data_IF_067896862971
#
_entry.id   IF_067896862971
#
_cell.length_a   1.000
_cell.length_b   1.000
_cell.length_c   1.000
_cell.angle_alpha   90.00
_cell.angle_beta   90.00
_cell.angle_gamma   90.00
#
_symmetry.space_group_name_H-M   'P 1'
#
loop_
_entity.id
_entity.type
_entity.pdbx_description
1 polymer ?
#
# COMPACT_ATOMS: atom_id res chain seq x y z
N UNK A 1 -14.39 24.89 -54.38
CA UNK A 1 -14.87 23.94 -53.11
C UNK A 1 -13.30 23.38 -53.00
N UNK A 2 -12.51 23.51 -52.04
CA UNK A 2 -11.60 22.71 -51.31
C UNK A 2 -10.93 23.16 -49.80
N UNK A 3 -11.87 22.76 -48.81
CA UNK A 3 -11.66 22.92 -48.01
C UNK A 3 -10.43 22.16 -46.95
N UNK A 4 -9.40 22.86 -47.03
CA UNK A 4 -7.91 22.23 -46.25
C UNK A 4 -8.57 21.67 -44.68
N UNK A 5 -8.02 20.74 -43.95
CA UNK A 5 -8.45 19.92 -42.67
C UNK A 5 -7.29 20.78 -41.62
N UNK A 6 -7.42 21.22 -41.06
CA UNK A 6 -6.50 21.24 -39.48
C UNK A 6 -7.48 20.23 -39.16
N UNK A 7 -6.48 19.20 -38.92
CA UNK A 7 -6.13 18.24 -38.03
C UNK A 7 -6.13 18.83 -36.53
N UNK A 8 -6.74 19.02 -35.57
CA UNK A 8 -5.91 19.07 -34.52
C UNK A 8 -5.70 17.94 -33.78
N UNK A 9 -4.42 17.81 -33.66
CA UNK A 9 -3.84 16.60 -32.83
C UNK A 9 -3.97 17.09 -31.44
N UNK A 10 -5.13 16.85 -31.09
CA UNK A 10 -5.20 16.39 -29.15
C UNK A 10 -3.77 15.76 -28.73
N UNK A 11 -3.18 15.62 -27.84
CA UNK A 11 -2.17 15.00 -27.30
C UNK A 11 -3.07 14.56 -26.07
N UNK A 12 -3.70 13.43 -26.18
CA UNK A 12 -4.18 12.24 -25.23
C UNK A 12 -2.55 11.84 -24.72
N UNK A 13 -2.89 12.71 -22.81
CA UNK A 13 -2.18 12.32 -21.75
C UNK A 13 -2.25 11.36 -21.51
N UNK A 14 -1.01 10.08 -21.76
CA UNK A 14 -1.53 8.61 -21.08
C UNK A 14 -1.33 8.78 -19.60
N UNK A 15 -2.63 8.73 -19.49
CA UNK A 15 -2.95 7.94 -17.94
C UNK A 15 -2.53 6.44 -17.67
N UNK A 16 -0.83 6.40 -17.12
CA UNK A 16 -0.51 4.98 -17.19
C UNK A 16 -1.71 4.29 -15.86
N UNK A 17 -2.85 3.96 -16.11
CA UNK A 17 -3.52 3.35 -15.20
C UNK A 17 -2.29 1.78 -15.08
N UNK A 18 -1.99 1.51 -13.59
CA UNK A 18 -1.62 0.09 -14.09
C UNK A 18 -2.72 -1.37 -13.95
N UNK A 19 -2.29 -2.20 -14.88
CA UNK A 19 -2.92 -3.44 -14.87
C UNK A 19 -4.03 -3.76 -13.78
N UNK A 20 -5.03 -4.20 -13.79
CA UNK A 20 -6.47 -4.34 -13.17
C UNK A 20 -5.86 -6.49 -12.90
N UNK A 21 -5.28 -6.36 -11.84
CA UNK A 21 -5.00 -7.31 -11.17
C UNK A 21 -5.90 -7.63 -9.79
N UNK A 22 -7.59 -8.19 -9.48
CA UNK A 22 -8.17 -8.28 -8.57
C UNK A 22 -8.99 -7.08 -8.29
N UNK A 23 -9.17 -6.21 -9.43
CA UNK A 23 -10.28 -5.05 -8.67
C UNK A 23 -9.32 -4.04 -8.11
N UNK A 24 -8.58 -4.16 -7.63
CA UNK A 24 -7.43 -2.76 -6.91
C UNK A 24 -6.82 -2.47 -7.88
N UNK A 25 -7.18 -1.00 -8.68
CA UNK A 25 -6.42 -0.31 -8.93
C UNK A 25 -5.33 0.66 -7.89
N UNK A 26 -3.79 0.76 -8.12
CA UNK A 26 -2.87 1.64 -7.27
C UNK A 26 -2.21 2.65 -8.37
N UNK A 27 -2.18 3.81 -7.59
CA UNK A 27 -1.25 4.93 -8.61
C UNK A 27 -0.19 4.55 -7.73
N UNK A 28 0.83 4.69 -8.70
CA UNK A 28 2.13 4.88 -7.97
C UNK A 28 3.11 5.92 -8.69
N UNK A 29 2.73 6.90 -9.18
CA UNK A 29 3.37 8.38 -9.97
C UNK A 29 2.62 9.37 -9.03
N UNK A 30 3.33 9.37 -7.82
CA UNK A 30 3.26 10.52 -6.67
C UNK A 30 3.16 11.76 -7.14
N UNK A 31 4.25 12.21 -7.93
CA UNK A 31 4.72 13.49 -8.26
C UNK A 31 3.93 13.68 -8.97
N UNK A 32 2.97 13.42 -10.02
CA UNK A 32 2.21 13.74 -10.91
C UNK A 32 0.51 13.38 -10.61
N UNK A 33 0.35 13.00 -9.75
CA UNK A 33 -0.75 12.82 -9.46
C UNK A 33 -1.75 13.97 -7.90
N UNK A 34 -2.45 14.51 -8.50
CA UNK A 34 -2.90 15.60 -7.40
C UNK A 34 -3.76 14.63 -6.43
N UNK A 35 -3.71 15.27 -5.43
CA UNK A 35 -4.64 15.07 -4.00
C UNK A 35 -6.17 14.31 -4.44
N UNK A 36 -6.93 15.25 -5.59
CA UNK A 36 -8.10 15.51 -5.46
C UNK A 36 -8.11 14.01 -6.48
N UNK A 37 -7.63 13.58 -7.88
CA UNK A 37 -6.77 12.45 -8.02
C UNK A 37 -7.15 11.33 -7.33
N UNK A 38 -6.31 11.28 -6.48
CA UNK A 38 -6.57 9.93 -5.71
C UNK A 38 -7.56 10.01 -4.85
N UNK A 39 -8.56 10.81 -4.52
CA UNK A 39 -9.81 10.73 -3.70
C UNK A 39 -10.75 10.23 -4.90
N UNK A 40 -11.11 11.00 -6.19
CA UNK A 40 -11.11 9.97 -7.06
C UNK A 40 -11.21 8.80 -7.06
N UNK A 41 -10.43 8.16 -7.60
CA UNK A 41 -9.61 6.87 -7.67
C UNK A 41 -10.57 6.30 -6.50
N UNK A 42 -9.92 6.69 -5.44
CA UNK A 42 -10.57 5.77 -4.22
C UNK A 42 -12.24 5.92 -4.29
N UNK A 43 -12.85 6.73 -4.30
CA UNK A 43 -14.10 6.70 -4.43
C UNK A 43 -14.75 5.75 -6.07
N UNK A 44 -14.33 5.90 -6.95
CA UNK A 44 -14.38 5.00 -7.96
C UNK A 44 -14.02 3.54 -7.65
N UNK A 45 -13.59 3.14 -6.62
CA UNK A 45 -13.25 2.01 -6.74
C UNK A 45 -13.88 1.48 -5.27
N UNK A 46 -14.72 2.36 -5.09
CA UNK A 46 -15.92 2.18 -3.64
C UNK A 46 -15.34 1.76 -2.79
N UNK A 47 -14.35 3.02 -2.54
CA UNK A 47 -14.06 2.72 -0.70
C UNK A 47 -14.86 3.72 0.01
N UNK A 48 -14.92 3.91 0.96
CA UNK A 48 -15.38 4.50 2.25
C UNK A 48 -14.61 4.85 2.82
N UNK A 49 -14.65 6.58 2.81
CA UNK A 49 -13.87 7.24 3.61
C UNK A 49 -14.10 7.37 4.72
N UNK A 50 -13.23 7.18 6.05
CA UNK A 50 -12.80 6.99 7.31
C UNK A 50 -12.68 8.42 7.95
N UNK A 51 -13.63 8.81 9.58
CA UNK A 51 -13.49 9.99 9.94
C UNK A 51 -12.18 9.47 10.73
N UNK A 52 -11.54 10.93 10.98
CA UNK A 52 -10.44 10.92 11.32
C UNK A 52 -10.49 10.88 13.35
N UNK A 53 -10.46 9.70 13.21
CA UNK A 53 -10.17 9.71 15.26
C UNK A 53 -9.19 10.47 16.49
N UNK A 54 -8.17 10.61 15.11
CA UNK A 54 -7.18 10.61 16.11
C UNK A 54 -6.52 12.10 15.09
N UNK A 55 -5.98 12.69 16.46
CA UNK A 55 -4.64 14.33 15.50
C UNK A 55 -3.17 13.38 15.84
N UNK A 56 -2.72 13.80 14.16
CA UNK A 56 -1.20 13.09 14.51
C UNK A 56 -0.61 14.46 14.54
N UNK A 57 0.45 14.67 15.08
CA UNK A 57 1.25 15.63 15.20
C UNK A 57 2.69 15.48 13.87
N UNK A 58 2.44 17.08 13.10
CA UNK A 58 3.04 16.81 11.95
C UNK A 58 4.05 17.71 12.23
N UNK A 59 5.63 17.18 12.23
CA UNK A 59 6.69 17.95 12.44
C UNK A 59 7.13 18.82 10.85
N UNK A 60 6.45 17.99 9.68
CA UNK A 60 6.82 18.30 8.61
C UNK A 60 5.89 18.82 7.59
N UNK A 61 4.80 19.55 8.27
CA UNK A 61 3.86 20.72 7.47
C UNK A 61 2.84 19.56 6.92
N UNK A 62 2.51 18.32 7.18
CA UNK A 62 1.65 17.49 6.59
C UNK A 62 0.32 17.65 7.00
N UNK A 63 -1.00 17.65 6.81
CA UNK A 63 -2.51 17.51 7.20
C UNK A 63 -2.19 16.39 7.77
N UNK A 64 -3.60 16.22 8.51
CA UNK A 64 -4.15 14.87 8.39
C UNK A 64 -4.68 13.96 7.46
N UNK A 65 -4.29 12.80 7.93
CA UNK A 65 -4.22 12.22 6.35
C UNK A 65 -5.54 11.72 5.85
N UNK A 66 -5.94 11.88 4.95
CA UNK A 66 -7.20 11.29 4.23
C UNK A 66 -7.13 9.96 4.36
N UNK A 67 -7.97 9.02 5.03
CA UNK A 67 -8.37 7.63 4.74
C UNK A 67 -9.46 6.87 4.46
N UNK A 68 -8.95 5.83 3.64
CA UNK A 68 -10.06 4.93 2.76
C UNK A 68 -10.54 3.51 2.94
N UNK A 69 -11.19 3.02 3.27
CA UNK A 69 -11.87 1.67 3.52
C UNK A 69 -12.02 1.06 2.49
N UNK A 70 -11.43 -0.02 1.93
CA UNK A 70 -11.97 -1.09 0.57
C UNK A 70 -11.91 -2.25 1.32
N UNK A 71 -13.42 -2.88 1.15
CA UNK A 71 -13.62 -4.09 1.53
C UNK A 71 -13.22 -5.09 0.89
N UNK A 72 -12.21 -6.17 2.13
CA UNK A 72 -11.41 -7.22 1.54
C UNK A 72 -12.18 -8.35 1.77
N UNK A 73 -11.61 -9.48 0.80
CA UNK A 73 -12.66 -11.03 1.26
C UNK A 73 -11.56 -11.80 2.01
N UNK A 74 -10.97 -12.62 1.68
CA UNK A 74 -10.05 -13.59 2.37
C UNK A 74 -8.87 -13.04 3.16
N UNK A 75 -8.28 -11.66 2.27
CA UNK A 75 -7.27 -10.64 2.98
C UNK A 75 -8.12 -9.69 3.50
N UNK A 76 -7.35 -9.11 4.62
CA UNK A 76 -7.91 -8.32 5.34
C UNK A 76 -8.24 -6.96 4.35
N UNK A 77 -9.21 -5.78 4.77
CA UNK A 77 -9.33 -4.69 3.88
C UNK A 77 -8.25 -3.52 3.87
N UNK A 78 -7.73 -3.12 2.41
CA UNK A 78 -6.93 -2.51 1.87
C UNK A 78 -7.59 -1.34 2.79
N UNK A 79 -6.99 -0.77 3.30
CA UNK A 79 -6.37 0.96 4.11
C UNK A 79 -5.60 1.58 3.32
N UNK A 80 -6.39 2.79 2.81
CA UNK A 80 -5.51 3.87 2.27
C UNK A 80 -5.14 5.18 2.89
N UNK A 81 -3.81 5.07 3.03
CA UNK A 81 -3.51 6.73 3.32
C UNK A 81 -3.25 7.79 2.86
N UNK A 82 -3.80 8.81 1.96
CA UNK A 82 -3.51 9.80 2.01
C UNK A 82 -2.63 11.17 2.40
N UNK A 83 -1.37 11.45 2.33
CA UNK A 83 -0.39 12.24 2.98
C UNK A 83 -0.15 13.35 2.20
N UNK A 84 -0.56 14.67 2.47
CA UNK A 84 -0.14 15.58 2.22
C UNK A 84 0.10 16.90 2.71
N UNK A 85 0.61 17.98 2.07
CA UNK A 85 1.18 19.77 2.91
C UNK A 85 -0.20 20.15 3.27
N UNK A 86 -0.40 20.89 4.05
CA UNK A 86 -1.17 21.32 4.73
C UNK A 86 -1.38 23.15 3.90
N UNK A 87 -0.30 23.09 3.06
CA UNK A 87 -0.36 24.67 2.67
C UNK A 87 -0.53 24.60 0.98
N UNK A 88 -0.55 24.03 0.56
CA UNK A 88 -0.59 23.70 -0.84
C UNK A 88 -1.10 21.71 -1.76
N UNK A 89 -1.34 21.37 -0.35
CA UNK A 89 -1.86 20.17 -0.82
C UNK A 89 -1.10 18.83 -1.54
N UNK A 90 0.26 19.67 -1.75
CA UNK A 90 1.17 18.59 -2.65
C UNK A 90 0.90 17.30 -1.80
N UNK A 91 1.00 16.27 -2.95
CA UNK A 91 1.10 14.69 -1.88
C UNK A 91 2.59 14.34 -1.57
N UNK A 92 2.60 14.11 -0.68
CA UNK A 92 3.67 13.80 0.55
C UNK A 92 3.75 12.33 0.44
N UNK A 93 3.04 11.32 0.56
CA UNK A 93 3.14 9.88 0.56
C UNK A 93 1.76 9.31 0.85
N UNK A 94 1.95 8.16 -0.28
CA UNK A 94 0.62 7.15 -0.23
C UNK A 94 0.84 6.14 0.52
N UNK A 95 0.03 5.82 1.09
CA UNK A 95 0.06 4.19 2.27
C UNK A 95 -1.03 2.93 2.00
N UNK A 96 -0.44 2.44 1.25
CA UNK A 96 -1.74 1.29 0.93
C UNK A 96 -1.24 0.14 2.04
N UNK A 97 -2.17 -0.37 2.53
CA UNK A 97 -1.97 -1.17 4.16
C UNK A 97 -2.94 -2.44 4.18
N UNK A 98 -2.73 -3.66 3.97
CA UNK A 98 -3.42 -4.75 4.53
C UNK A 98 -3.09 -5.38 5.73
N UNK A 99 -3.53 -5.13 7.10
CA UNK A 99 -3.79 -5.79 7.99
C UNK A 99 -5.13 -6.01 8.58
N UNK A 100 -4.86 -6.87 9.48
CA UNK A 100 -6.12 -7.53 9.79
C UNK A 100 -7.10 -6.85 11.07
N UNK A 101 -5.74 -6.26 11.50
CA UNK A 101 -6.47 -4.86 12.97
C UNK A 101 -7.27 -3.92 11.86
N UNK A 102 -7.07 -3.68 10.97
CA UNK A 102 -8.06 -2.72 10.35
C UNK A 102 -9.41 -3.21 9.82
N UNK A 103 -9.50 -4.42 9.91
CA UNK A 103 -11.05 -5.04 9.56
C UNK A 103 -12.12 -5.68 10.87
N UNK A 104 -11.19 -5.83 12.06
CA UNK A 104 -11.45 -6.30 13.00
C UNK A 104 -10.51 -6.28 14.71
N UNK A 105 -11.39 -5.94 15.31
CA UNK A 105 -10.19 -6.02 16.70
C UNK A 105 -9.78 -7.76 16.92
N UNK A 106 -8.33 -7.90 17.05
CA UNK A 106 -7.95 -9.19 17.52
C UNK A 106 -7.83 -9.47 18.79
N UNK A 107 -7.79 -10.83 18.88
CA UNK A 107 -7.67 -10.66 20.61
C UNK A 107 -6.40 -11.44 20.93
N UNK A 108 -6.21 -11.24 22.16
CA UNK A 108 -4.48 -11.33 22.44
C UNK A 108 -4.07 -12.67 22.03
N UNK A 109 -2.83 -12.88 20.95
CA UNK A 109 -2.42 -14.18 20.91
C UNK A 109 -2.93 -14.67 19.72
N UNK A 110 -4.34 -14.35 18.78
CA UNK A 110 -4.86 -14.78 17.90
C UNK A 110 -4.19 -15.10 16.62
N UNK A 111 -3.91 -15.88 16.09
CA UNK A 111 -3.31 -16.11 14.74
C UNK A 111 -4.04 -16.85 14.06
N UNK A 112 -3.32 -16.33 12.52
CA UNK A 112 -4.22 -16.36 11.47
C UNK A 112 -4.05 -18.29 10.54
N UNK A 113 -5.14 -18.63 9.80
CA UNK A 113 -4.71 -19.93 9.12
C UNK A 113 -3.59 -19.93 8.36
N UNK A 114 -3.12 -21.00 7.89
CA UNK A 114 -1.98 -21.24 6.77
C UNK A 114 -2.23 -20.67 5.78
N UNK A 115 -3.89 -20.77 5.46
CA UNK A 115 -4.59 -20.28 4.16
C UNK A 115 -4.34 -18.62 3.92
N UNK A 116 -4.64 -18.27 4.75
CA UNK A 116 -4.31 -16.68 5.01
C UNK A 116 -3.25 -15.96 4.46
N UNK A 117 -2.26 -16.79 5.64
CA UNK A 117 -0.55 -16.62 5.46
C UNK A 117 -0.20 -16.69 4.32
N UNK A 118 -0.79 -17.58 3.26
CA UNK A 118 -0.35 -18.44 1.96
C UNK A 118 -0.90 -16.87 0.73
N UNK A 119 -2.16 -16.93 1.30
CA UNK A 119 -3.02 -15.32 0.39
C UNK A 119 -2.19 -14.34 0.62
N UNK A 120 -1.75 -14.16 1.85
CA UNK A 120 -1.15 -12.84 2.02
C UNK A 120 0.65 -12.40 1.24
N UNK A 121 1.00 -13.99 1.67
CA UNK A 121 2.43 -13.90 0.96
C UNK A 121 2.00 -13.80 -0.58
N UNK A 122 0.68 -14.22 -1.22
CA UNK A 122 0.96 -14.11 -2.41
C UNK A 122 0.41 -12.48 -3.13
N UNK A 123 -1.07 -12.29 -2.30
CA UNK A 123 -0.63 -10.37 -2.41
C UNK A 123 0.41 -9.69 -2.59
N UNK A 124 1.49 -10.18 -1.38
CA UNK A 124 2.80 -9.42 -1.77
C UNK A 124 3.53 -9.56 -2.88
N UNK A 125 3.97 -10.98 -3.37
CA UNK A 125 4.24 -11.69 -4.67
C UNK A 125 4.15 -10.75 -5.85
N UNK A 126 2.46 -10.60 -5.84
CA UNK A 126 1.75 -10.09 -7.21
C UNK A 126 1.85 -8.38 -7.14
N UNK A 127 1.98 -7.83 -6.08
CA UNK A 127 2.94 -6.66 -6.10
C UNK A 127 3.84 -6.65 -6.06
N UNK A 128 5.08 -7.37 -5.91
CA UNK A 128 6.51 -7.02 -6.04
C UNK A 128 6.30 -7.64 -7.47
N UNK A 129 5.70 -8.44 -8.50
CA UNK A 129 5.81 -8.85 -9.85
C UNK A 129 5.65 -7.26 -10.65
N UNK A 130 4.33 -6.79 -9.78
CA UNK A 130 4.07 -5.84 -10.92
C UNK A 130 5.06 -4.55 -10.47
N UNK A 131 5.38 -3.87 -9.49
CA UNK A 131 6.44 -2.85 -9.62
C UNK A 131 7.58 -3.25 -9.90
N UNK A 132 8.37 -4.28 -9.74
CA UNK A 132 9.19 -5.17 -10.46
C UNK A 132 9.27 -4.86 -12.16
N UNK A 133 8.12 -5.16 -12.65
CA UNK A 133 7.68 -5.11 -13.95
C UNK A 133 8.26 -3.44 -14.63
N UNK A 134 7.55 -2.76 -14.02
CA UNK A 134 7.73 -1.41 -14.44
C UNK A 134 8.66 -0.39 -13.32
N UNK A 135 8.96 -0.96 -12.83
CA UNK A 135 10.40 -0.08 -11.99
C UNK A 135 11.81 -0.86 -12.20
N UNK A 136 11.77 -1.60 -12.74
CA UNK A 136 12.95 -3.03 -12.33
C UNK A 136 13.40 -3.57 -10.93
N UNK A 137 14.34 -4.29 -10.83
CA UNK A 137 14.69 -5.13 -9.67
C UNK A 137 14.87 -3.80 -8.54
N UNK A 138 14.49 -4.60 -7.22
CA UNK A 138 14.09 -3.83 -5.76
C UNK A 138 15.57 -4.17 -5.17
N UNK A 139 15.93 -2.99 -4.59
CA UNK A 139 16.86 -2.97 -3.34
C UNK A 139 16.38 -4.42 -2.97
N UNK A 140 16.51 -5.15 -2.26
CA UNK A 140 15.85 -6.25 -1.22
C UNK A 140 16.47 -6.62 0.21
N UNK A 141 15.46 -6.98 1.23
CA UNK A 141 16.31 -7.59 2.31
C UNK A 141 15.14 -8.55 2.99
N UNK A 142 15.48 -9.54 3.71
CA UNK A 142 14.96 -11.07 4.02
C UNK A 142 14.43 -11.51 2.99
N UNK A 143 13.45 -12.54 3.55
CA UNK A 143 13.10 -13.40 2.34
C UNK A 143 11.06 -14.06 2.76
N UNK A 144 11.14 -15.10 2.21
CA UNK A 144 9.18 -15.53 2.34
C UNK A 144 9.58 -16.87 1.68
N UNK A 145 10.77 -17.39 1.43
CA UNK A 145 10.58 -18.97 0.93
C UNK A 145 10.54 -19.90 2.00
N UNK A 146 10.71 -19.64 3.38
CA UNK A 146 10.53 -20.81 4.10
C UNK A 146 9.06 -20.67 4.77
N UNK A 147 7.85 -20.77 4.59
CA UNK A 147 7.06 -20.71 4.93
C UNK A 147 6.80 -21.30 6.62
N UNK A 148 7.65 -21.97 7.12
CA UNK A 148 7.92 -22.70 8.13
C UNK A 148 8.35 -21.50 9.32
N UNK A 149 8.70 -20.35 8.69
CA UNK A 149 9.29 -19.35 9.90
C UNK A 149 7.99 -18.37 10.64
N UNK A 150 7.23 -18.79 10.34
CA UNK A 150 5.95 -18.16 10.42
C UNK A 150 5.52 -18.02 11.91
N UNK A 151 5.66 -19.66 12.42
CA UNK A 151 5.73 -19.74 13.68
C UNK A 151 7.09 -19.48 14.25
N UNK A 152 7.53 -18.99 13.99
CA UNK A 152 9.31 -19.10 14.94
C UNK A 152 9.47 -17.89 14.80
N UNK A 153 10.73 -17.44 16.00
CA UNK A 153 10.82 -16.25 16.86
C UNK A 153 11.30 -15.11 15.39
N UNK A 154 10.82 -14.33 15.35
CA UNK A 154 11.02 -13.26 14.16
C UNK A 154 10.22 -13.31 12.74
N UNK A 155 9.34 -14.47 12.61
CA UNK A 155 8.32 -14.81 11.62
C UNK A 155 8.87 -14.08 10.05
N UNK A 156 8.33 -14.29 8.97
CA UNK A 156 8.80 -14.07 7.41
C UNK A 156 8.70 -12.44 7.64
N UNK A 157 9.76 -12.26 7.14
CA UNK A 157 9.65 -10.73 6.79
C UNK A 157 10.70 -10.46 5.12
N UNK A 158 9.87 -9.71 4.49
CA UNK A 158 10.51 -9.35 3.24
C UNK A 158 10.30 -7.53 3.16
N UNK A 159 11.25 -6.91 2.55
CA UNK A 159 11.09 -5.58 2.36
C UNK A 159 12.12 -5.55 1.04
N UNK A 160 11.28 -4.58 -0.09
CA UNK A 160 11.89 -4.26 -1.25
C UNK A 160 11.72 -2.47 -1.63
N UNK A 161 12.50 -2.27 -1.63
CA UNK A 161 12.91 -0.52 -2.33
C UNK A 161 13.16 -0.53 -3.77
N UNK A 162 12.35 0.39 -4.41
CA UNK A 162 12.44 1.07 -6.13
C UNK A 162 12.75 2.01 -5.74
N UNK A 163 13.65 2.58 -5.93
CA UNK A 163 14.34 4.33 -6.96
C UNK A 163 13.48 4.14 -8.11
N UNK A 164 12.32 5.03 -8.85
CA UNK A 164 12.12 5.21 -10.01
C UNK A 164 12.57 6.30 -10.50
N UNK A 165 12.84 7.28 -9.81
CA UNK A 165 13.97 8.12 -9.70
C UNK A 165 14.47 9.31 -8.85
N UNK A 166 15.01 10.16 -8.84
CA UNK A 166 15.99 10.91 -7.85
C UNK A 166 14.52 11.21 -6.05
N UNK A 167 13.48 11.27 -7.10
CA UNK A 167 13.12 11.96 -6.03
C UNK A 167 11.71 11.41 -5.30
N UNK A 168 11.74 9.98 -5.81
CA UNK A 168 10.53 9.09 -5.83
C UNK A 168 11.14 7.81 -4.83
N UNK A 169 10.48 7.46 -3.67
CA UNK A 169 10.65 6.05 -3.20
C UNK A 169 9.42 5.29 -2.87
N UNK A 170 9.82 3.84 -3.38
CA UNK A 170 8.38 3.06 -3.02
C UNK A 170 9.18 1.77 -2.16
N UNK A 171 8.32 1.44 -1.20
CA UNK A 171 8.70 0.90 -0.56
C UNK A 171 7.59 -0.21 0.00
N UNK A 172 7.61 -1.99 -0.65
CA UNK A 172 7.15 -3.01 -0.12
C UNK A 172 6.96 -3.79 0.63
N UNK A 173 6.79 -3.79 1.54
CA UNK A 173 7.22 -4.83 3.00
C UNK A 173 5.89 -5.58 3.91
N UNK A 174 6.52 -6.60 4.23
CA UNK A 174 5.63 -7.53 4.69
C UNK A 174 6.00 -8.58 6.00
N UNK A 175 5.22 -8.68 6.94
CA UNK A 175 5.54 -8.90 7.90
C UNK A 175 4.23 -10.28 8.11
N UNK A 176 4.80 -11.45 8.19
CA UNK A 176 4.14 -12.93 8.24
C UNK A 176 4.74 -13.74 9.78
N UNK A 177 3.83 -13.26 10.83
CA UNK A 177 4.03 -14.16 12.25
C UNK A 177 2.77 -15.01 13.01
N UNK A 178 2.79 -15.79 13.12
CA UNK A 178 1.96 -16.25 14.26
C UNK A 178 2.63 -16.82 15.62
N UNK A 179 4.04 -16.06 15.80
CA UNK A 179 4.41 -15.80 17.00
C UNK A 179 4.12 -15.00 18.18
N UNK A 180 3.39 -16.08 19.17
CA UNK A 180 2.60 -15.27 20.14
C UNK A 180 3.72 -15.88 21.10
N UNK A 181 4.14 -14.94 22.52
CA UNK A 181 4.89 -15.20 23.35
C UNK A 181 4.56 -14.26 24.85
N UNK A 182 4.20 -14.35 25.77
CA UNK A 182 3.82 -13.66 26.64
C UNK A 182 4.64 -13.68 27.93
N UNK A 183 5.68 -13.45 28.38
CA UNK A 183 7.37 -13.36 29.11
C UNK A 183 7.30 -12.04 30.36
N UNK A 184 6.60 -12.47 31.64
CA UNK A 184 6.42 -10.99 32.53
C UNK A 184 5.91 -10.00 31.62
N UNK A 185 6.26 -9.14 31.25
CA UNK A 185 5.95 -7.39 31.15
C UNK A 185 6.17 -7.46 29.74
N UNK A 186 6.82 -8.63 28.73
CA UNK A 186 6.92 -8.57 28.06
C UNK A 186 6.26 -9.33 26.54
N UNK A 187 4.77 -8.73 26.01
CA UNK A 187 4.02 -9.94 24.98
C UNK A 187 4.91 -9.81 23.71
N UNK A 188 5.09 -10.44 22.84
CA UNK A 188 5.32 -10.92 21.19
C UNK A 188 3.61 -11.19 20.92
N UNK A 189 2.82 -10.57 20.19
CA UNK A 189 1.78 -10.66 19.64
C UNK A 189 2.15 -11.43 18.09
N UNK A 190 1.03 -11.64 17.31
CA UNK A 190 1.49 -12.42 16.18
C UNK A 190 0.82 -10.91 15.02
N UNK A 191 1.92 -11.10 14.40
CA UNK A 191 1.41 -9.68 12.84
C UNK A 191 1.51 -10.45 11.72
N UNK A 192 0.72 -9.38 11.04
CA UNK A 192 0.13 -10.16 9.47
C UNK A 192 0.34 -8.98 8.67
N UNK A 193 0.85 -8.47 7.80
CA UNK A 193 1.06 -7.10 7.53
C UNK A 193 1.54 -6.91 5.80
N UNK A 194 0.96 -6.38 5.46
CA UNK A 194 1.43 -5.69 3.88
C UNK A 194 1.37 -3.98 3.87
N UNK A 195 2.38 -3.52 3.57
CA UNK A 195 2.57 -2.23 3.39
C UNK A 195 3.38 -1.71 2.25
N UNK A 196 2.68 -1.08 1.47
CA UNK A 196 3.37 -0.40 -0.15
C UNK A 196 3.04 1.04 0.50
N UNK A 197 4.22 1.62 0.45
CA UNK A 197 4.42 3.10 0.24
C UNK A 197 5.14 3.46 -0.82
N UNK A 198 4.28 4.63 -1.15
CA UNK A 198 4.79 5.95 -2.35
C UNK A 198 5.07 7.14 -1.72
N UNK A 199 6.39 7.66 -1.76
CA UNK A 199 6.65 8.45 -0.83
C UNK A 199 7.87 9.56 -2.04
N UNK A 200 7.60 10.71 -1.69
CA UNK A 200 8.21 11.90 -2.10
C UNK A 200 9.60 11.70 -1.40
N UNK A 201 10.76 11.28 -1.62
CA UNK A 201 12.09 11.78 -1.00
C UNK A 201 12.41 13.30 -0.94
#
# INVERSE_FOLDING_TARGET
MHHTLLKNIQILGFLFIGAIIYGQEYQFDIQNTSLDAYIQMEEQLGSVQMPNTTKYISLSGNAQPITFKRKGNILPGLVTYLHFKEKDSLMSKVLYEWDPKNSKELEEGEKQSEEFQKALIQKYKDLEKELTTLYGTPKSRGNLSDTTLADQPGGLRKNNKWYPNEHTEIELYIVVSNMYKKSGIVTITPTYRIRLYIKNR
#
